data_IF_904399490800
#
_entry.id   IF_904399490800
#
_cell.length_a   1.000
_cell.length_b   1.000
_cell.length_c   1.000
_cell.angle_alpha   90.00
_cell.angle_beta   90.00
_cell.angle_gamma   90.00
#
_symmetry.space_group_name_H-M   'P 1'
#
loop_
_entity.id
_entity.type
_entity.pdbx_description
1 polymer ?
#
# COMPACT_ATOMS: atom_id res chain seq x y z
N UNK A 1 2.03 3.87 -5.40
CA UNK A 1 2.73 4.06 -6.03
C UNK A 1 2.97 3.98 -7.73
N UNK A 2 2.33 3.07 -7.90
CA UNK A 2 2.36 2.69 -8.97
C UNK A 2 1.61 3.73 -10.62
N UNK A 3 0.37 4.48 -9.71
CA UNK A 3 -0.17 5.27 -10.45
C UNK A 3 0.17 5.99 -10.58
N UNK A 4 0.77 6.94 -10.04
CA UNK A 4 1.93 8.13 -9.52
C UNK A 4 3.18 7.82 -10.61
N UNK A 5 3.79 6.76 -10.58
CA UNK A 5 5.05 6.47 -11.99
C UNK A 5 4.24 5.99 -13.32
N UNK A 6 2.87 5.81 -13.10
CA UNK A 6 2.27 5.13 -15.01
C UNK A 6 1.75 7.17 -14.95
N UNK A 7 1.60 8.28 -14.67
CA UNK A 7 1.17 9.18 -15.08
C UNK A 7 2.79 9.71 -15.15
N UNK A 8 3.69 9.72 -15.12
CA UNK A 8 4.97 10.62 -14.53
C UNK A 8 5.52 9.87 -16.36
N UNK A 9 5.29 8.25 -16.46
CA UNK A 9 5.85 7.84 -17.89
C UNK A 9 5.28 8.38 -19.02
N UNK A 10 3.50 8.41 -18.93
CA UNK A 10 2.91 9.07 -19.97
C UNK A 10 2.95 10.82 -20.00
N UNK A 11 4.05 11.32 -19.50
CA UNK A 11 4.05 12.92 -19.70
C UNK A 11 3.20 13.64 -18.98
N UNK A 12 2.42 13.07 -18.03
CA UNK A 12 0.74 13.67 -17.75
C UNK A 12 1.34 14.94 -16.47
N UNK A 13 2.76 14.25 -15.77
CA UNK A 13 3.12 14.96 -14.64
C UNK A 13 4.96 15.03 -14.74
N UNK A 14 5.06 16.02 -14.24
CA UNK A 14 6.70 15.67 -14.34
C UNK A 14 7.32 15.17 -12.77
N UNK A 15 8.29 14.60 -13.19
CA UNK A 15 9.24 14.18 -11.72
C UNK A 15 9.04 14.86 -10.69
N UNK A 16 9.30 16.21 -10.84
CA UNK A 16 9.06 17.41 -9.60
C UNK A 16 7.76 17.26 -9.27
N UNK A 17 6.64 17.56 -10.28
CA UNK A 17 5.37 17.29 -9.38
C UNK A 17 5.03 16.14 -8.72
N UNK A 18 5.67 14.98 -9.32
CA UNK A 18 5.42 13.69 -8.79
C UNK A 18 6.05 13.71 -7.11
N UNK A 19 7.53 14.43 -7.09
CA UNK A 19 8.42 14.44 -6.03
C UNK A 19 7.28 15.39 -4.64
N UNK A 20 6.51 16.16 -5.26
CA UNK A 20 5.92 17.18 -4.62
C UNK A 20 4.94 16.71 -3.92
N UNK A 21 4.21 16.15 -4.34
CA UNK A 21 3.01 15.32 -4.31
C UNK A 21 3.46 14.09 -3.47
N UNK A 22 4.33 13.19 -3.51
CA UNK A 22 4.84 12.79 -2.83
C UNK A 22 4.78 13.14 -1.16
N UNK A 23 5.49 14.27 -1.62
CA UNK A 23 6.23 14.78 -0.31
C UNK A 23 4.49 14.95 0.51
N UNK A 24 3.58 15.73 0.37
CA UNK A 24 2.45 15.92 0.30
C UNK A 24 1.59 14.76 1.10
N UNK A 25 1.59 13.77 0.48
CA UNK A 25 1.31 12.33 0.70
C UNK A 25 2.02 11.96 2.00
N UNK A 26 2.99 11.86 2.13
CA UNK A 26 3.85 11.83 3.59
C UNK A 26 3.62 12.55 4.73
N UNK A 27 3.38 13.83 4.16
CA UNK A 27 2.97 14.92 5.62
C UNK A 27 1.61 14.33 5.69
N UNK A 28 0.68 14.25 5.18
CA UNK A 28 -0.51 13.48 5.63
C UNK A 28 -0.59 12.59 6.72
N UNK A 29 0.39 11.80 6.84
CA UNK A 29 0.59 10.60 7.92
C UNK A 29 0.25 10.88 9.46
N UNK A 30 -0.94 10.39 9.72
CA UNK A 30 -1.09 10.92 11.29
C UNK A 30 0.21 10.13 12.00
N UNK A 31 0.73 10.33 13.14
CA UNK A 31 1.92 9.73 14.21
C UNK A 31 1.15 8.65 14.43
N UNK A 32 1.62 7.14 15.12
CA UNK A 32 0.81 6.45 15.45
C UNK A 32 0.75 6.55 16.69
N UNK A 33 1.13 6.97 17.41
CA UNK A 33 0.50 7.76 19.03
C UNK A 33 -0.46 8.52 18.92
N UNK A 34 -0.88 9.44 18.11
CA UNK A 34 -2.28 9.88 17.78
C UNK A 34 -3.83 8.87 17.52
N UNK A 35 -3.28 8.04 16.80
CA UNK A 35 -3.89 7.00 16.15
C UNK A 35 -4.68 6.11 17.44
N UNK A 36 -3.51 5.79 18.12
CA UNK A 36 -3.19 5.24 19.19
C UNK A 36 -4.12 5.46 20.58
N UNK A 37 -4.71 6.93 20.89
CA UNK A 37 -5.27 7.40 21.25
C UNK A 37 -6.18 7.83 20.84
N UNK A 38 -6.51 8.07 19.67
CA UNK A 38 -8.21 8.24 18.93
C UNK A 38 -8.90 6.77 18.92
N UNK A 39 -8.13 5.71 18.90
CA UNK A 39 -8.77 4.30 19.09
C UNK A 39 -8.56 3.77 20.14
N UNK A 40 -8.74 4.62 21.63
CA UNK A 40 -8.46 4.16 22.82
C UNK A 40 -7.66 3.39 23.25
N UNK A 41 -6.40 3.05 22.24
CA UNK A 41 -5.45 1.71 22.65
C UNK A 41 -4.50 2.33 23.82
N UNK A 42 -4.06 3.46 23.85
CA UNK A 42 -3.12 4.38 24.98
C UNK A 42 -3.77 5.67 25.09
N UNK A 43 -3.39 5.88 26.58
CA UNK A 43 -3.77 7.29 26.60
C UNK A 43 -2.53 8.05 26.66
N UNK A 44 -2.61 9.20 27.60
CA UNK A 44 -1.55 10.36 27.10
C UNK A 44 -0.40 9.97 27.66
N UNK A 45 -0.74 9.64 29.23
CA UNK A 45 0.66 9.09 30.01
C UNK A 45 1.18 7.94 29.24
N UNK A 46 0.59 7.16 28.65
CA UNK A 46 1.21 5.97 27.79
C UNK A 46 2.28 6.06 26.81
N UNK A 47 1.73 7.18 25.47
CA UNK A 47 2.06 8.13 24.70
C UNK A 47 3.53 8.85 25.07
N UNK A 48 3.48 9.49 26.54
CA UNK A 48 4.88 10.39 26.80
C UNK A 48 5.48 9.19 27.31
N UNK A 49 5.18 8.24 27.89
CA UNK A 49 5.99 7.27 28.34
C UNK A 49 6.86 6.92 27.29
N UNK A 50 6.33 6.15 25.93
CA UNK A 50 6.98 5.35 24.82
C UNK A 50 7.89 6.75 23.98
N UNK A 51 7.42 8.09 24.14
CA UNK A 51 7.98 9.53 23.53
C UNK A 51 9.19 9.48 24.44
N UNK A 52 9.41 9.16 25.95
CA UNK A 52 10.57 9.51 26.71
C UNK A 52 11.87 8.24 26.27
N UNK A 53 11.18 6.69 26.21
CA UNK A 53 11.85 6.12 25.63
C UNK A 53 12.52 6.24 24.49
N UNK A 54 11.86 6.83 23.48
CA UNK A 54 12.11 7.14 22.09
C UNK A 54 13.41 8.13 22.00
N UNK A 55 12.55 9.40 23.00
CA UNK A 55 14.10 10.15 22.81
C UNK A 55 15.30 9.83 23.12
N UNK A 56 15.09 8.40 24.13
CA UNK A 56 16.58 8.30 24.99
C UNK A 56 17.71 7.05 23.78
N UNK A 57 16.52 6.66 22.68
CA UNK A 57 16.86 5.61 21.95
C UNK A 57 16.23 6.20 20.34
N UNK A 58 16.54 6.73 19.68
CA UNK A 58 15.89 7.60 18.55
C UNK A 58 15.86 6.79 17.33
N UNK A 59 16.81 5.53 17.85
CA UNK A 59 16.44 4.55 16.13
C UNK A 59 15.57 3.77 16.10
N UNK A 60 14.70 3.79 17.73
CA UNK A 60 13.81 2.53 17.83
C UNK A 60 12.39 3.47 17.25
N UNK A 61 11.35 2.62 17.07
CA UNK A 61 10.24 2.85 16.40
C UNK A 61 8.89 2.77 17.66
N UNK A 62 8.29 4.08 17.76
CA UNK A 62 7.44 4.32 18.79
C UNK A 62 6.32 3.16 18.73
N UNK A 63 5.97 2.09 17.90
CA UNK A 63 5.03 1.48 17.73
C UNK A 63 6.01 -0.18 18.49
N UNK A 64 7.44 -0.21 18.28
CA UNK A 64 8.24 -1.04 18.49
C UNK A 64 8.44 -1.31 20.04
N UNK A 65 8.84 0.58 20.62
CA UNK A 65 8.88 0.44 21.58
C UNK A 65 7.34 0.12 22.57
N UNK A 66 6.20 0.72 22.14
CA UNK A 66 5.13 0.25 23.04
C UNK A 66 4.60 -1.23 23.06
N UNK A 67 5.34 -1.90 22.28
CA UNK A 67 5.31 -3.76 22.51
C UNK A 67 5.89 -3.76 23.55
N UNK A 68 7.32 -3.27 23.52
CA UNK A 68 8.56 -3.42 24.63
C UNK A 68 8.01 -3.15 25.83
N UNK A 69 7.16 -2.25 26.17
CA UNK A 69 6.46 -1.69 27.31
C UNK A 69 5.53 -2.51 27.83
N UNK A 70 5.18 -3.33 26.74
CA UNK A 70 3.64 -3.98 27.19
C UNK A 70 2.28 -3.25 27.09
N UNK A 71 2.77 -1.55 26.75
CA UNK A 71 1.37 -1.09 26.51
C UNK A 71 0.46 -1.43 25.29
N UNK A 72 0.53 -1.87 24.04
CA UNK A 72 0.42 -2.60 22.94
C UNK A 72 0.78 -3.73 22.86
N UNK A 73 -0.44 -4.89 22.39
CA UNK A 73 0.39 -6.11 21.31
C UNK A 73 0.94 -5.79 20.22
N UNK A 74 1.35 -6.99 19.72
CA UNK A 74 1.77 -6.77 18.17
C UNK A 74 0.32 -6.77 17.28
N UNK A 75 -0.69 -7.60 17.62
CA UNK A 75 -1.59 -6.57 17.04
C UNK A 75 -2.50 -5.57 17.09
N UNK A 76 -2.67 -4.73 18.11
CA UNK A 76 -3.11 -3.46 18.36
C UNK A 76 -2.10 -2.24 17.25
N UNK A 77 -1.03 -2.86 17.48
CA UNK A 77 0.18 -2.23 16.38
C UNK A 77 0.14 -2.25 15.11
N UNK A 78 -0.27 -3.92 14.83
CA UNK A 78 -1.14 -4.14 13.01
C UNK A 78 -2.26 -3.71 13.02
N UNK A 79 -2.99 -3.42 13.79
CA UNK A 79 -4.80 -2.68 13.08
C UNK A 79 -3.81 -1.21 13.26
N UNK A 80 -3.23 -0.22 14.29
CA UNK A 80 -3.10 0.89 13.70
C UNK A 80 -2.29 0.95 12.59
N UNK A 81 -1.25 0.08 12.32
CA UNK A 81 -0.66 0.35 11.06
C UNK A 81 -1.74 0.13 9.72
N UNK A 82 -2.81 -0.87 9.55
CA UNK A 82 -3.53 -0.83 9.00
C UNK A 82 -4.33 0.52 8.89
N UNK A 83 -4.98 1.41 9.68
CA UNK A 83 -5.46 2.37 10.02
C UNK A 83 -4.75 3.55 9.27
N UNK A 84 -3.71 3.38 9.77
CA UNK A 84 -2.72 4.67 9.02
C UNK A 84 -2.28 4.71 7.59
N UNK A 85 -2.38 3.23 6.91
CA UNK A 85 -2.36 3.17 5.81
C UNK A 85 -3.88 4.00 5.48
N UNK A 86 -4.89 3.42 5.24
CA UNK A 86 -6.54 3.56 4.98
C UNK A 86 -6.74 5.27 5.21
N UNK A 87 -5.72 6.23 6.29
CA UNK A 87 -5.95 7.33 6.51
C UNK A 87 -5.35 8.62 5.43
N UNK A 88 -4.32 7.85 4.89
CA UNK A 88 -3.10 8.32 4.60
C UNK A 88 -4.18 8.50 3.12
N UNK A 89 -3.72 10.39 2.59
CA UNK A 89 -4.36 10.94 1.17
C UNK A 89 -3.70 9.98 -0.17
N UNK A 90 -4.39 9.81 -0.84
CA UNK A 90 -3.60 9.52 -1.82
C UNK A 90 -3.34 9.81 -2.39
N UNK A 91 -2.32 9.65 -3.61
CA UNK A 91 -1.38 10.76 -4.46
C UNK A 91 -2.27 11.71 -5.41
N UNK A 92 -3.27 11.04 -5.61
CA UNK A 92 -4.30 11.44 -6.54
C UNK A 92 -5.29 12.49 -5.88
N UNK A 93 -5.64 13.12 -5.12
CA UNK A 93 -5.59 13.59 -4.05
C UNK A 93 -4.90 15.11 -3.79
N UNK A 94 -3.78 14.61 -3.48
CA UNK A 94 -2.19 15.66 -3.28
C UNK A 94 -1.95 16.02 -4.48
N UNK A 95 -2.11 15.66 -5.68
CA UNK A 95 -2.26 15.74 -7.42
C UNK A 95 -3.48 17.06 -7.76
N UNK A 96 -4.12 16.98 -7.22
CA UNK A 96 -6.01 17.74 -7.23
C UNK A 96 -5.33 18.95 -6.29
N UNK A 97 -5.12 19.09 -4.98
CA UNK A 97 -4.86 19.92 -4.00
C UNK A 97 -3.42 20.27 -4.49
N UNK A 98 -2.48 20.65 -5.21
CA UNK A 98 -1.21 20.85 -5.67
C UNK A 98 -1.63 21.47 -6.73
N UNK A 99 -3.03 21.99 -7.69
CA UNK A 99 -3.32 21.88 -9.03
C UNK A 99 -2.42 21.24 -10.04
N UNK A 100 -1.95 20.15 -10.07
CA UNK A 100 -1.38 19.54 -10.77
C UNK A 100 -2.22 18.81 -11.77
N UNK A 101 -3.46 18.35 -11.01
CA UNK A 101 -4.32 17.92 -12.11
C UNK A 101 -5.84 18.65 -11.47
N UNK A 102 -6.78 18.13 -12.79
CA UNK A 102 -7.90 18.69 -11.87
C UNK A 102 -9.06 17.39 -11.81
N UNK A 103 -9.80 16.97 -11.04
CA UNK A 103 -10.15 15.67 -10.51
C UNK A 103 -10.74 14.68 -11.51
N UNK A 104 -10.79 15.65 -12.75
CA UNK A 104 -11.89 14.88 -14.24
C UNK A 104 -10.44 14.33 -14.55
N UNK A 105 -9.35 14.83 -14.87
CA UNK A 105 -7.94 14.50 -15.51
C UNK A 105 -7.45 13.05 -14.44
N UNK A 106 -7.71 13.24 -13.39
CA UNK A 106 -7.60 12.28 -12.74
C UNK A 106 -8.64 10.92 -12.67
N UNK A 107 -9.68 11.21 -13.16
CA UNK A 107 -10.96 9.66 -13.45
C UNK A 107 -10.72 9.24 -14.58
N UNK A 108 -10.36 10.31 -15.89
CA UNK A 108 -10.39 9.96 -16.85
C UNK A 108 -8.98 9.06 -17.07
N UNK A 109 -7.49 9.13 -16.19
CA UNK A 109 -6.68 8.46 -16.32
C UNK A 109 -6.32 7.47 -15.69
N UNK A 110 -7.23 7.21 -14.25
CA UNK A 110 -7.43 5.89 -13.74
C UNK A 110 -8.34 5.07 -14.48
N UNK A 111 -9.00 5.07 -15.52
CA UNK A 111 -9.95 4.83 -16.20
C UNK A 111 -8.60 3.92 -17.25
N UNK A 112 -7.97 5.03 -17.90
CA UNK A 112 -7.29 4.57 -18.53
C UNK A 112 -6.03 3.46 -17.80
N UNK A 113 -5.72 3.55 -16.90
CA UNK A 113 -4.93 2.90 -15.95
C UNK A 113 -5.07 1.70 -16.06
N UNK A 114 -6.40 1.41 -15.49
CA UNK A 114 -7.14 0.12 -15.23
C UNK A 114 -7.52 -0.78 -16.64
N UNK A 115 -7.33 0.04 -18.00
CA UNK A 115 -7.62 -1.01 -18.96
C UNK A 115 -6.76 -1.23 -19.73
N UNK A 116 -5.12 -0.28 -19.43
CA UNK A 116 -4.07 -0.95 -19.35
C UNK A 116 -3.31 -2.10 -18.18
N UNK A 117 -3.62 -2.66 -17.35
CA UNK A 117 -3.51 -3.59 -16.50
C UNK A 117 -4.42 -5.00 -16.85
N UNK A 118 -5.21 -4.62 -17.08
CA UNK A 118 -6.20 -5.84 -17.55
C UNK A 118 -5.67 -6.20 -18.88
N UNK A 119 -5.22 -5.60 -19.66
CA UNK A 119 -4.53 -5.70 -21.29
C UNK A 119 -3.47 -6.55 -20.68
N UNK A 120 -2.69 -6.18 -19.89
CA UNK A 120 -1.57 -6.80 -19.67
C UNK A 120 -1.65 -7.69 -18.83
N UNK A 121 -2.88 -7.82 -17.97
CA UNK A 121 -2.94 -9.26 -16.96
C UNK A 121 -3.26 -10.16 -17.73
N UNK A 122 -4.30 -9.88 -19.16
CA UNK A 122 -4.78 -11.15 -19.86
C UNK A 122 -4.15 -11.67 -20.75
N UNK A 123 -2.71 -11.26 -21.34
CA UNK A 123 -1.57 -12.00 -21.96
C UNK A 123 -0.93 -12.82 -21.15
N UNK A 124 -1.09 -13.17 -20.05
CA UNK A 124 -0.58 -14.46 -19.41
C UNK A 124 -1.09 -15.62 -19.28
N UNK A 125 -2.63 -15.93 -19.24
CA UNK A 125 -3.44 -17.00 -19.24
C UNK A 125 -3.29 -17.52 -20.58
N UNK A 126 -2.70 -17.27 -21.67
CA UNK A 126 -2.88 -18.18 -22.93
C UNK A 126 -1.16 -18.35 -23.48
N UNK A 127 -0.53 -19.25 -22.64
CA UNK A 127 0.45 -20.38 -22.86
C UNK A 127 0.27 -21.33 -22.10
N UNK A 128 -0.49 -21.73 -21.30
CA UNK A 128 -0.04 -23.05 -20.69
C UNK A 128 -2.21 -24.12 -21.14
N UNK A 129 -2.12 -24.36 -21.96
CA UNK A 129 -3.23 -25.22 -22.82
C UNK A 129 -2.45 -25.70 -24.09
N UNK A 130 -1.63 -26.48 -24.17
CA UNK A 130 -1.58 -27.74 -25.20
C UNK A 130 -0.13 -28.66 -24.56
N UNK A 131 -0.77 -29.87 -24.66
CA UNK A 131 0.24 -31.27 -24.30
C UNK A 131 0.38 -31.46 -23.04
N UNK A 132 -0.99 -32.39 -22.94
CA UNK A 132 -0.48 -33.25 -21.22
C UNK A 132 -2.12 -34.00 -21.39
N UNK A 133 -1.93 -34.92 -21.97
CA UNK A 133 -2.81 -36.52 -22.21
C UNK A 133 -3.83 -36.63 -20.74
N UNK A 134 -4.88 -36.77 -21.10
CA UNK A 134 -6.06 -36.84 -19.65
C UNK A 134 -5.54 -38.37 -19.44
N UNK A 135 -5.36 -38.67 -18.04
CA UNK A 135 -5.03 -39.96 -17.17
C UNK A 135 -5.68 -41.58 -17.89
N UNK A 136 -6.49 -41.12 -18.38
CA UNK A 136 -7.76 -42.05 -18.66
C UNK A 136 -7.27 -42.99 -20.05
N UNK A 137 -6.46 -42.60 -20.63
CA UNK A 137 -5.68 -43.41 -21.97
C UNK A 137 -4.53 -44.22 -21.32
N UNK A 138 -3.76 -44.08 -20.33
CA UNK A 138 -2.44 -44.57 -19.89
C UNK A 138 -2.71 -46.28 -19.44
N UNK A 139 -4.30 -46.37 -19.22
CA UNK A 139 -4.28 -47.77 -18.17
C UNK A 139 -5.22 -48.58 -19.48
N UNK A 140 -4.91 -48.47 -20.83
CA UNK A 140 -5.65 -49.40 -21.43
C UNK A 140 -4.61 -49.86 -22.38
N UNK A 141 -3.02 -49.42 -22.39
CA UNK A 141 -1.76 -49.96 -22.80
C UNK A 141 -1.21 -50.59 -22.29
N UNK A 142 -1.23 -51.29 -21.14
CA UNK A 142 -0.83 -52.57 -20.01
C UNK A 142 -1.18 -53.77 -19.88
N UNK A 143 -2.41 -54.08 -20.65
CA UNK A 143 -3.29 -55.37 -21.00
C UNK A 143 -2.85 -55.72 -21.95
N UNK A 144 -1.84 -56.08 -22.70
CA UNK A 144 -1.48 -56.96 -23.74
C UNK A 144 0.16 -56.74 -24.62
N UNK A 145 0.75 -57.18 -23.44
CA UNK A 145 1.63 -58.04 -23.52
C UNK A 145 2.65 -58.61 -22.40
#
# INVERSE_FOLDING_TARGET
MEFGFYLYQRGIITSEQLVEAQMLQSDSKLPLGVLAMESGKLDVRDVLSILRVQSDLPQDRFGDIAVELGLMTRRDLAELLLEQSDRRRRITECLVELDFMTQQQVDEELAAFRRDRERRGSGRVQRVVKKGSTPAEILQQAATR
#
